data_IF_924948282748
#
_entry.id   IF_924948282748
#
_cell.length_a   1.000
_cell.length_b   1.000
_cell.length_c   1.000
_cell.angle_alpha   90.00
_cell.angle_beta   90.00
_cell.angle_gamma   90.00
#
_symmetry.space_group_name_H-M   'P 1'
#
loop_
_entity.id
_entity.type
_entity.pdbx_description
1 polymer ?
#
# COMPACT_ATOMS: atom_id res chain seq x y z
N UNK A 1 -15.50 -76.06 -5.28
CA UNK A 1 -16.69 -76.91 -6.32
C UNK A 1 -16.27 -78.07 -6.44
N UNK A 2 -17.63 -78.93 -6.78
CA UNK A 2 -17.97 -80.65 -6.41
C UNK A 2 -17.48 -80.76 -7.79
N UNK A 3 -17.11 -82.61 -8.39
CA UNK A 3 -17.50 -82.93 -9.65
C UNK A 3 -18.46 -84.29 -9.16
N UNK A 4 -19.45 -84.29 -9.78
CA UNK A 4 -20.39 -85.66 -9.24
C UNK A 4 -19.39 -87.07 -10.26
N UNK A 5 -19.18 -87.66 -9.28
CA UNK A 5 -18.70 -89.22 -10.40
C UNK A 5 -19.83 -90.04 -10.53
N UNK A 6 -19.86 -90.71 -11.55
CA UNK A 6 -21.12 -91.55 -11.45
C UNK A 6 -20.72 -92.83 -12.41
N UNK A 7 -20.97 -93.81 -12.37
CA UNK A 7 -20.45 -95.26 -12.65
C UNK A 7 -21.59 -96.31 -12.46
N UNK A 8 -21.87 -97.12 -13.47
CA UNK A 8 -22.69 -97.98 -13.41
C UNK A 8 -21.95 -99.34 -13.95
N UNK A 9 -23.23 -100.45 -12.97
CA UNK A 9 -22.35 -101.62 -13.65
C UNK A 9 -23.64 -102.92 -13.87
N UNK A 10 -22.87 -103.65 -15.09
CA UNK A 10 -24.17 -104.29 -15.47
C UNK A 10 -24.79 -105.50 -14.80
N UNK A 11 -24.44 -105.87 -13.45
CA UNK A 11 -24.63 -106.96 -12.16
C UNK A 11 -25.84 -105.92 -11.73
N UNK A 12 -25.79 -104.76 -11.71
CA UNK A 12 -26.92 -103.43 -11.05
C UNK A 12 -26.23 -103.57 -9.65
N UNK A 13 -24.76 -104.23 -9.17
CA UNK A 13 -24.12 -103.84 -8.17
C UNK A 13 -23.69 -103.00 -7.65
N UNK A 14 -24.09 -102.45 -6.03
CA UNK A 14 -23.75 -101.49 -5.35
C UNK A 14 -21.61 -101.20 -6.30
N UNK A 15 -21.83 -100.20 -6.44
CA UNK A 15 -20.54 -99.33 -6.76
C UNK A 15 -20.00 -98.28 -5.46
N UNK A 16 -18.57 -98.92 -5.28
CA UNK A 16 -18.00 -98.59 -3.78
C UNK A 16 -16.77 -97.63 -4.57
N UNK A 17 -16.41 -96.37 -4.11
CA UNK A 17 -15.56 -95.49 -4.69
C UNK A 17 -14.48 -95.01 -3.85
N UNK A 18 -13.57 -95.10 -4.43
CA UNK A 18 -12.39 -94.99 -3.03
C UNK A 18 -11.60 -94.36 -3.75
N UNK A 19 -10.38 -92.95 -3.15
CA UNK A 19 -9.52 -92.50 -3.86
C UNK A 19 -7.72 -93.38 -3.32
N UNK A 20 -6.68 -93.17 -4.52
CA UNK A 20 -5.43 -93.32 -3.92
C UNK A 20 -4.80 -92.74 -2.61
N UNK A 21 -4.38 -93.36 -1.48
CA UNK A 21 -3.58 -92.77 -0.68
C UNK A 21 -2.97 -91.51 -0.90
N UNK A 22 -2.86 -90.33 -0.62
CA UNK A 22 -2.53 -89.14 -0.79
C UNK A 22 -2.85 -88.33 -2.49
N UNK A 23 -4.27 -88.79 -2.80
CA UNK A 23 -5.04 -88.22 -3.54
C UNK A 23 -4.87 -86.67 -2.77
N UNK A 24 -4.47 -85.45 -4.28
CA UNK A 24 -5.33 -84.10 -3.91
C UNK A 24 -6.50 -83.45 -3.67
N UNK A 25 -7.78 -84.58 -3.59
CA UNK A 25 -8.76 -84.42 -3.55
C UNK A 25 -9.19 -85.59 -2.41
N UNK A 26 -10.47 -85.18 -1.61
CA UNK A 26 -11.57 -85.53 -0.92
C UNK A 26 -12.58 -86.61 -1.87
N UNK A 27 -13.14 -87.45 -1.25
CA UNK A 27 -14.81 -87.96 -1.47
C UNK A 27 -15.90 -87.38 -0.57
N UNK A 28 -16.91 -87.25 -1.52
CA UNK A 28 -18.09 -86.66 -0.24
C UNK A 28 -19.13 -87.89 -0.59
N UNK A 29 -20.17 -88.15 -0.07
CA UNK A 29 -21.36 -88.86 -0.68
C UNK A 29 -21.21 -90.41 -0.08
N UNK A 30 -21.94 -91.53 -0.62
CA UNK A 30 -21.67 -92.70 -0.12
C UNK A 30 -22.45 -93.71 -1.74
N UNK A 31 -22.65 -94.84 -1.34
CA UNK A 31 -23.27 -95.88 -2.88
C UNK A 31 -23.93 -95.24 -3.57
N UNK A 32 -23.50 -94.72 -4.99
CA UNK A 32 -24.57 -94.55 -6.09
C UNK A 32 -24.38 -93.19 -6.13
N UNK A 33 -23.85 -92.05 -5.55
CA UNK A 33 -23.94 -90.62 -5.06
C UNK A 33 -22.71 -90.19 -4.61
N UNK A 34 -21.29 -90.27 -5.07
CA UNK A 34 -20.23 -90.04 -4.97
C UNK A 34 -20.10 -88.66 -5.83
N UNK A 35 -19.10 -87.94 -4.95
CA UNK A 35 -18.50 -86.53 -5.44
C UNK A 35 -17.48 -86.34 -5.38
N UNK A 36 -16.28 -85.77 -6.11
CA UNK A 36 -14.93 -84.95 -5.70
C UNK A 36 -14.74 -84.24 -5.58
N UNK A 37 -14.90 -84.02 -4.16
CA UNK A 37 -14.57 -82.34 -3.50
C UNK A 37 -13.23 -81.80 -2.69
N UNK A 38 -13.20 -80.63 -2.02
CA UNK A 38 -11.63 -80.44 -1.74
C UNK A 38 -10.91 -80.73 -2.30
N UNK A 39 -10.96 -80.40 -3.69
CA UNK A 39 -9.73 -80.46 -4.84
C UNK A 39 -8.69 -79.23 -4.42
N UNK A 40 -7.76 -79.64 -3.18
CA UNK A 40 -6.76 -78.53 -2.79
C UNK A 40 -5.26 -78.14 -3.24
N UNK A 41 -5.00 -79.12 -4.17
CA UNK A 41 -3.46 -79.34 -4.58
C UNK A 41 -3.74 -79.74 -6.07
N UNK A 42 -2.68 -79.61 -7.15
CA UNK A 42 -2.17 -80.19 -8.21
C UNK A 42 -1.77 -81.91 -8.31
N UNK A 43 -2.01 -82.38 -9.15
CA UNK A 43 -1.03 -83.53 -9.00
C UNK A 43 -2.50 -84.67 -10.02
N UNK A 44 -2.27 -85.93 -9.78
CA UNK A 44 -3.08 -87.05 -10.47
C UNK A 44 -4.03 -87.84 -9.27
N UNK A 45 -5.47 -87.14 -9.39
CA UNK A 45 -6.44 -88.37 -8.81
C UNK A 45 -6.65 -89.21 -9.28
N UNK A 46 -6.22 -90.45 -8.67
CA UNK A 46 -6.59 -91.48 -9.40
C UNK A 46 -7.63 -92.10 -8.31
N UNK A 47 -8.91 -92.17 -8.74
CA UNK A 47 -10.48 -92.48 -8.16
C UNK A 47 -10.33 -94.21 -8.82
N UNK A 48 -10.72 -95.20 -8.05
CA UNK A 48 -11.42 -96.79 -8.06
C UNK A 48 -12.80 -96.51 -7.70
N UNK A 49 -13.34 -97.58 -8.85
CA UNK A 49 -14.28 -97.92 -8.83
C UNK A 49 -14.24 -99.59 -8.81
N UNK A 50 -15.23 -99.88 -7.74
CA UNK A 50 -15.17 -101.25 -7.28
C UNK A 50 -16.62 -101.88 -7.31
N UNK A 51 -17.33 -103.15 -7.95
CA UNK A 51 -18.46 -103.38 -7.33
C UNK A 51 -18.38 -104.33 -6.96
N UNK A 52 -19.62 -103.92 -5.22
CA UNK A 52 -19.32 -104.92 -4.79
C UNK A 52 -20.42 -106.02 -5.26
N UNK A 53 -19.87 -107.12 -5.77
CA UNK A 53 -20.92 -108.58 -5.95
C UNK A 53 -20.52 -109.72 -4.86
N UNK A 54 -20.36 -109.46 -3.82
CA UNK A 54 -19.75 -110.16 -2.95
C UNK A 54 -21.48 -111.22 -2.34
N UNK A 55 -22.28 -110.62 -2.68
CA UNK A 55 -23.79 -111.49 -2.17
C UNK A 55 -24.46 -111.88 -3.82
N UNK A 56 -23.16 -112.15 -5.02
CA UNK A 56 -23.86 -112.62 -5.80
C UNK A 56 -23.03 -113.82 -6.80
N UNK A 57 -23.27 -115.06 -6.48
CA UNK A 57 -21.90 -115.84 -7.22
C UNK A 57 -22.34 -115.85 -8.79
N UNK A 58 -22.66 -115.11 -9.61
CA UNK A 58 -22.39 -115.68 -11.03
C UNK A 58 -21.71 -114.30 -11.74
N UNK A 59 -21.15 -113.23 -10.67
CA UNK A 59 -20.49 -112.31 -10.98
C UNK A 59 -18.92 -112.05 -9.99
N UNK A 60 -18.31 -111.53 -10.49
CA UNK A 60 -17.23 -111.92 -9.84
C UNK A 60 -16.78 -109.65 -9.33
N UNK A 61 -16.11 -109.51 -8.46
CA UNK A 61 -15.60 -108.21 -8.20
C UNK A 61 -14.90 -107.97 -8.96
N UNK A 62 -15.30 -106.38 -10.06
CA UNK A 62 -14.52 -105.78 -10.93
C UNK A 62 -14.39 -104.64 -10.43
N UNK A 63 -12.52 -104.12 -10.65
CA UNK A 63 -12.24 -102.56 -10.35
C UNK A 63 -11.81 -102.30 -11.74
N UNK A 64 -12.13 -100.85 -11.79
CA UNK A 64 -11.66 -99.72 -12.79
C UNK A 64 -11.38 -98.33 -11.98
N UNK A 65 -10.34 -97.74 -13.16
CA UNK A 65 -10.42 -96.41 -12.52
C UNK A 65 -10.05 -95.55 -13.33
N UNK A 66 -10.23 -94.40 -12.70
CA UNK A 66 -9.96 -92.78 -13.07
C UNK A 66 -9.50 -92.00 -13.13
N UNK A 67 -8.48 -91.69 -13.91
CA UNK A 67 -6.91 -90.81 -13.52
C UNK A 67 -7.70 -89.52 -13.84
N UNK A 68 -7.92 -88.32 -12.90
CA UNK A 68 -8.25 -86.79 -13.16
C UNK A 68 -6.91 -86.24 -12.79
N UNK A 69 -6.38 -84.97 -13.83
CA UNK A 69 -5.38 -84.73 -13.84
C UNK A 69 -5.67 -83.46 -13.33
N UNK A 70 -4.90 -82.87 -12.03
CA UNK A 70 -5.57 -81.67 -11.80
C UNK A 70 -4.31 -80.50 -12.00
N UNK A 71 -4.59 -79.85 -12.61
CA UNK A 71 -3.47 -78.72 -13.12
C UNK A 71 -3.67 -77.25 -12.50
N UNK A 72 -2.66 -76.81 -12.49
CA UNK A 72 -2.65 -75.38 -11.76
C UNK A 72 -3.35 -74.37 -12.61
N UNK A 73 -4.47 -73.43 -11.94
CA UNK A 73 -5.09 -72.03 -12.84
C UNK A 73 -4.52 -71.27 -12.78
N UNK A 74 -4.20 -70.57 -14.35
CA UNK A 74 -3.86 -69.07 -14.48
C UNK A 74 -4.33 -68.29 -13.72
N UNK A 75 -3.99 -67.32 -13.93
CA UNK A 75 -4.31 -66.28 -12.92
C UNK A 75 -4.17 -64.90 -13.19
N UNK A 76 -4.25 -63.59 -13.26
CA UNK A 76 -3.97 -62.31 -13.64
C UNK A 76 -3.14 -60.71 -12.56
N UNK A 77 -2.95 -60.46 -12.95
CA UNK A 77 -2.53 -59.36 -11.95
C UNK A 77 -3.45 -57.84 -12.75
N UNK A 78 -4.10 -57.09 -11.84
CA UNK A 78 -4.62 -55.94 -11.97
C UNK A 78 -4.43 -54.59 -11.33
N UNK A 79 -4.74 -53.18 -11.84
CA UNK A 79 -5.08 -52.76 -10.53
C UNK A 79 -5.94 -52.42 -9.98
N UNK A 80 -6.44 -52.51 -8.87
CA UNK A 80 -8.01 -51.83 -8.22
C UNK A 80 -7.89 -49.94 -8.55
N UNK A 81 -6.41 -49.63 -8.24
CA UNK A 81 -6.29 -48.15 -8.94
C UNK A 81 -5.02 -48.51 -9.85
N UNK A 82 -4.80 -47.78 -10.95
CA UNK A 82 -3.86 -47.88 -11.41
C UNK A 82 -3.06 -46.65 -11.11
N UNK A 83 -1.23 -46.57 -10.82
CA UNK A 83 -0.86 -45.52 -10.54
C UNK A 83 -0.70 -44.45 -11.38
N UNK A 84 -1.07 -43.21 -11.26
CA UNK A 84 -0.35 -41.99 -12.14
C UNK A 84 0.68 -42.29 -13.13
N UNK A 85 0.61 -42.09 -14.50
CA UNK A 85 1.22 -41.95 -15.39
C UNK A 85 2.47 -40.46 -15.42
N UNK A 86 1.84 -39.42 -14.62
CA UNK A 86 3.06 -38.36 -14.22
C UNK A 86 2.27 -37.81 -12.84
N UNK A 87 3.49 -37.27 -12.12
CA UNK A 87 3.32 -36.91 -10.96
C UNK A 87 4.44 -35.67 -10.87
N UNK A 88 3.83 -34.44 -9.98
CA UNK A 88 4.49 -33.10 -9.82
C UNK A 88 5.41 -33.38 -8.91
N UNK A 89 6.61 -33.01 -8.77
CA UNK A 89 7.34 -33.30 -7.40
C UNK A 89 6.46 -32.55 -6.15
N UNK A 90 6.75 -33.35 -5.01
CA UNK A 90 6.71 -32.56 -4.11
C UNK A 90 7.84 -33.41 -2.57
N UNK A 91 7.99 -32.14 -2.02
CA UNK A 91 8.54 -32.68 -1.00
C UNK A 91 8.19 -34.25 0.35
N UNK A 92 8.06 -35.04 0.03
CA UNK A 92 7.62 -36.52 0.84
C UNK A 92 6.20 -36.83 -0.19
N UNK A 93 7.05 -36.72 -1.14
CA UNK A 93 5.86 -37.61 -2.17
C UNK A 93 5.78 -39.42 -2.37
N UNK A 94 4.86 -39.90 -2.12
CA UNK A 94 4.90 -40.97 -2.08
C UNK A 94 3.11 -41.68 -2.60
N UNK A 95 3.32 -42.89 -3.68
CA UNK A 95 2.22 -43.30 -3.90
C UNK A 95 1.97 -44.62 -3.18
N UNK A 96 0.89 -45.19 -2.68
CA UNK A 96 0.65 -46.04 -1.99
C UNK A 96 -0.35 -47.17 -4.10
N UNK A 97 0.49 -48.35 -3.98
CA UNK A 97 0.21 -49.17 -5.09
C UNK A 97 -0.96 -50.28 -4.90
N UNK A 98 -1.87 -50.52 -5.64
CA UNK A 98 -3.16 -51.30 -5.02
C UNK A 98 -3.28 -52.20 -6.03
N UNK A 99 -2.06 -53.27 -6.62
CA UNK A 99 -2.43 -54.43 -7.40
C UNK A 99 -2.96 -55.80 -7.10
N UNK A 100 -3.57 -56.20 -7.37
CA UNK A 100 -4.71 -57.74 -7.16
C UNK A 100 -4.60 -58.45 -7.89
N UNK A 101 -4.33 -59.33 -7.37
CA UNK A 101 -4.30 -61.12 -8.20
C UNK A 101 -5.99 -61.40 -8.30
N UNK A 102 -5.90 -62.05 -9.68
CA UNK A 102 -7.67 -62.55 -9.47
C UNK A 102 -7.98 -64.32 -8.53
N UNK A 103 -6.38 -64.59 -8.00
CA UNK A 103 -6.33 -65.54 -7.37
C UNK A 103 -6.62 -65.29 -5.68
N UNK A 104 -6.55 -63.80 -5.25
CA UNK A 104 -6.41 -63.07 -4.16
C UNK A 104 -5.18 -63.82 -3.41
N UNK A 105 -4.19 -63.75 -3.87
CA UNK A 105 -2.78 -64.33 -3.33
C UNK A 105 -2.15 -62.64 -3.24
N UNK A 106 -1.21 -62.82 -2.48
CA UNK A 106 -0.23 -61.19 -2.10
C UNK A 106 0.44 -61.42 -3.00
N UNK A 107 0.09 -59.73 -3.68
CA UNK A 107 1.08 -59.26 -4.92
C UNK A 107 2.56 -58.64 -3.94
N UNK A 108 3.81 -59.00 -4.98
CA UNK A 108 4.89 -58.28 -4.29
C UNK A 108 5.47 -56.99 -5.29
N UNK A 109 5.79 -56.05 -5.19
CA UNK A 109 6.19 -54.80 -5.46
C UNK A 109 7.95 -55.16 -5.88
N UNK A 110 8.53 -54.27 -7.26
CA UNK A 110 9.86 -54.39 -6.97
C UNK A 110 9.89 -53.03 -8.23
N UNK A 111 11.01 -52.09 -7.74
CA UNK A 111 11.40 -51.22 -8.52
C UNK A 111 12.56 -51.50 -10.03
N UNK A 112 12.06 -51.87 -11.13
CA UNK A 112 12.90 -51.94 -12.54
C UNK A 112 13.85 -51.13 -12.66
N UNK A 113 13.63 -49.81 -12.78
CA UNK A 113 14.55 -48.70 -13.10
C UNK A 113 13.84 -47.22 -12.16
N UNK A 114 14.81 -46.24 -11.87
CA UNK A 114 14.63 -45.25 -11.51
C UNK A 114 15.03 -45.18 -9.85
N UNK A 115 16.40 -44.50 -9.71
CA UNK A 115 17.34 -44.03 -8.67
C UNK A 115 16.89 -42.96 -7.45
N UNK A 116 15.66 -42.90 -8.31
CA UNK A 116 14.77 -41.35 -7.80
C UNK A 116 13.61 -42.05 -7.03
N UNK A 117 12.89 -43.38 -6.66
CA UNK A 117 12.27 -43.66 -5.87
C UNK A 117 12.80 -44.59 -5.11
N UNK A 118 12.49 -44.96 -3.62
CA UNK A 118 12.89 -46.32 -2.89
C UNK A 118 11.20 -46.76 -2.78
N UNK A 119 11.03 -48.20 -2.39
CA UNK A 119 9.77 -48.52 -2.58
C UNK A 119 10.36 -50.15 -1.38
N UNK A 120 9.24 -49.32 -0.40
CA UNK A 120 8.92 -50.09 1.10
C UNK A 120 7.27 -51.16 0.95
N UNK A 121 7.36 -52.20 0.48
CA UNK A 121 6.30 -53.16 0.27
C UNK A 121 5.78 -52.64 -1.21
N UNK A 122 4.08 -51.82 -0.67
CA UNK A 122 3.49 -51.32 -1.74
C UNK A 122 3.36 -49.55 -1.88
N UNK A 123 4.28 -49.17 -0.94
CA UNK A 123 4.77 -47.66 -1.06
C UNK A 123 5.93 -47.21 -1.43
N UNK A 124 5.52 -46.29 -2.72
CA UNK A 124 6.63 -46.00 -3.49
C UNK A 124 6.65 -44.52 -2.71
N UNK A 125 8.26 -43.93 -2.02
CA UNK A 125 8.53 -42.94 -1.79
C UNK A 125 9.53 -42.77 -3.00
N UNK A 126 9.09 -40.80 -3.45
CA UNK A 126 9.76 -40.47 -4.52
C UNK A 126 10.72 -39.27 -3.78
N UNK A 127 12.22 -39.52 -4.34
CA UNK A 127 12.71 -38.57 -3.86
C UNK A 127 13.85 -37.42 -4.88
N UNK A 128 12.94 -37.58 -6.16
CA UNK A 128 13.29 -36.43 -7.16
C UNK A 128 13.03 -36.55 -8.75
N UNK A 129 13.09 -36.26 -9.17
CA UNK A 129 11.87 -35.85 -10.84
C UNK A 129 12.74 -37.18 -11.56
N UNK A 130 12.16 -37.67 -12.23
CA UNK A 130 12.57 -38.66 -13.41
C UNK A 130 11.51 -39.85 -13.79
N UNK A 131 11.72 -40.87 -14.66
CA UNK A 131 11.09 -41.57 -14.33
C UNK A 131 11.03 -42.91 -13.85
N UNK A 132 10.02 -43.35 -13.30
CA UNK A 132 10.07 -44.46 -12.12
C UNK A 132 9.44 -46.10 -12.87
N UNK A 133 9.73 -46.92 -13.00
CA UNK A 133 9.34 -48.14 -13.67
C UNK A 133 9.37 -48.98 -12.32
N UNK A 134 7.62 -49.45 -12.15
CA UNK A 134 8.06 -50.27 -11.09
C UNK A 134 7.02 -51.87 -12.16
N UNK A 135 7.00 -52.81 -11.21
CA UNK A 135 6.66 -54.28 -11.70
C UNK A 135 6.14 -54.82 -10.33
N UNK A 136 4.75 -55.22 -10.79
CA UNK A 136 3.79 -56.01 -9.72
C UNK A 136 3.87 -57.34 -10.10
N UNK A 137 4.39 -58.19 -9.55
CA UNK A 137 4.59 -59.84 -9.21
C UNK A 137 4.02 -60.64 -9.01
N UNK A 138 3.27 -61.72 -9.30
CA UNK A 138 2.93 -63.25 -8.43
C UNK A 138 3.42 -64.65 -8.68
N UNK A 139 3.91 -65.05 -7.87
CA UNK A 139 4.73 -66.26 -8.11
C UNK A 139 3.74 -67.67 -8.14
N UNK A 140 2.23 -67.23 -7.72
CA UNK A 140 1.86 -68.11 -7.62
C UNK A 140 1.67 -69.40 -6.43
N UNK A 141 1.02 -70.33 -6.29
CA UNK A 141 0.93 -70.92 -5.16
C UNK A 141 1.03 -72.81 -5.42
N UNK A 142 0.73 -73.79 -5.12
CA UNK A 142 0.37 -75.12 -5.14
C UNK A 142 -1.00 -75.20 -6.22
N UNK A 143 -1.81 -73.77 -6.50
CA UNK A 143 -3.31 -74.26 -7.05
C UNK A 143 -3.20 -73.51 -7.77
N UNK A 144 -1.97 -72.12 -8.29
CA UNK A 144 -2.20 -71.08 -9.30
C UNK A 144 -1.12 -71.40 -10.09
N UNK A 145 -0.78 -71.01 -11.64
CA UNK A 145 0.45 -70.58 -11.86
C UNK A 145 0.60 -69.36 -12.12
N UNK A 146 2.45 -68.98 -12.34
CA UNK A 146 2.76 -67.20 -11.71
C UNK A 146 1.98 -66.62 -12.78
N UNK A 147 1.41 -65.10 -12.08
CA UNK A 147 0.83 -64.39 -12.58
C UNK A 147 1.83 -63.64 -14.17
N UNK A 148 1.41 -62.97 -15.18
CA UNK A 148 1.95 -62.51 -15.78
C UNK A 148 2.42 -61.08 -15.11
N UNK A 149 3.64 -60.68 -14.90
CA UNK A 149 4.04 -59.26 -14.22
C UNK A 149 3.47 -58.46 -15.02
N UNK A 150 2.95 -57.00 -14.31
CA UNK A 150 2.67 -56.33 -14.85
C UNK A 150 3.50 -54.49 -14.62
N UNK A 151 3.82 -54.01 -15.63
CA UNK A 151 4.46 -52.77 -15.12
C UNK A 151 3.79 -51.10 -15.08
N UNK A 152 4.27 -50.32 -14.82
CA UNK A 152 3.86 -49.34 -14.90
C UNK A 152 5.11 -47.97 -14.53
N UNK A 153 4.50 -47.07 -15.77
CA UNK A 153 5.81 -45.94 -15.54
C UNK A 153 5.29 -45.15 -14.84
N UNK A 154 5.95 -44.29 -14.05
CA UNK A 154 5.67 -42.82 -13.47
C UNK A 154 6.69 -42.16 -14.29
N UNK A 155 5.94 -40.77 -14.30
CA UNK A 155 7.09 -39.71 -14.88
C UNK A 155 6.96 -38.46 -13.71
N UNK A 156 7.74 -38.06 -12.80
CA UNK A 156 8.14 -37.22 -12.04
C UNK A 156 8.56 -35.97 -12.50
N UNK A 157 7.73 -35.02 -12.38
CA UNK A 157 8.15 -33.82 -13.25
C UNK A 157 8.63 -32.61 -12.31
N UNK A 158 9.41 -31.35 -12.62
CA UNK A 158 9.50 -30.71 -11.38
C UNK A 158 8.30 -29.81 -11.45
N UNK A 159 8.83 -29.37 -10.02
CA UNK A 159 7.80 -28.94 -9.30
C UNK A 159 7.82 -27.30 -9.84
N UNK A 160 6.86 -26.41 -9.74
CA UNK A 160 6.56 -24.74 -10.60
C UNK A 160 7.69 -23.95 -8.68
N UNK A 161 8.46 -23.37 -9.38
CA UNK A 161 8.66 -22.17 -8.13
C UNK A 161 7.63 -21.24 -8.12
N UNK A 162 7.57 -20.48 -7.00
CA UNK A 162 7.08 -19.00 -6.63
C UNK A 162 7.70 -18.38 -5.80
N UNK A 163 8.30 -17.04 -6.40
CA UNK A 163 8.75 -16.14 -5.81
C UNK A 163 7.60 -14.52 -5.31
N UNK A 164 7.19 -14.37 -4.21
CA UNK A 164 6.11 -13.35 -4.31
C UNK A 164 6.98 -12.21 -3.10
N UNK A 165 6.27 -11.45 -3.07
CA UNK A 165 6.04 -10.21 -1.40
C UNK A 165 7.55 -9.63 -2.09
N UNK A 166 8.10 -8.90 -3.17
CA UNK A 166 9.18 -8.28 -3.74
C UNK A 166 8.70 -6.72 -3.97
N UNK A 167 9.11 -6.09 -3.73
CA UNK A 167 8.93 -4.53 -3.42
C UNK A 167 9.90 -3.23 -2.82
N UNK A 168 11.02 -2.63 -3.65
CA UNK A 168 11.45 -1.88 -3.24
C UNK A 168 10.99 -0.05 -3.20
N UNK A 169 10.63 0.32 -1.95
CA UNK A 169 10.06 2.40 -2.18
C UNK A 169 11.41 2.86 -3.22
N UNK A 170 10.71 4.31 -3.26
CA UNK A 170 11.25 5.00 -4.03
C UNK A 170 12.53 5.31 -3.35
N UNK A 171 13.65 5.68 -3.82
CA UNK A 171 14.82 6.34 -2.88
C UNK A 171 15.12 7.83 -3.49
N UNK A 172 15.74 8.60 -2.65
CA UNK A 172 16.70 9.83 -3.05
C UNK A 172 18.06 9.44 -3.22
N UNK A 173 18.67 10.26 -4.25
CA UNK A 173 20.20 10.02 -4.30
C UNK A 173 21.15 10.56 -3.22
N UNK A 174 20.44 11.18 -1.83
CA UNK A 174 20.63 11.53 -0.55
C UNK A 174 20.54 10.06 0.43
N UNK A 175 19.40 9.48 0.31
CA UNK A 175 19.45 7.85 0.93
C UNK A 175 20.68 7.48 0.99
N UNK A 176 21.09 6.81 2.46
CA UNK A 176 22.14 5.61 2.51
C UNK A 176 21.60 4.85 1.12
N UNK A 177 22.72 3.75 1.22
CA UNK A 177 22.75 2.45 0.61
C UNK A 177 21.94 1.34 1.39
N UNK A 178 21.54 0.56 0.65
CA UNK A 178 20.22 -0.36 1.32
C UNK A 178 20.81 -1.60 0.98
N UNK A 179 19.72 -2.75 2.45
CA UNK A 179 19.45 -4.33 1.76
C UNK A 179 18.26 -4.24 1.39
N UNK A 180 18.06 -5.44 0.67
CA UNK A 180 17.06 -5.75 -0.02
C UNK A 180 16.49 -6.83 0.70
N UNK A 181 15.07 -6.67 1.33
CA UNK A 181 14.23 -7.67 1.79
C UNK A 181 13.66 -8.76 0.95
N UNK A 182 14.30 -9.77 0.50
CA UNK A 182 14.72 -11.31 -0.11
C UNK A 182 13.00 -11.54 -0.42
N UNK A 183 12.44 -11.91 -1.96
CA UNK A 183 11.07 -12.42 -2.27
C UNK A 183 10.89 -13.50 -1.38
N UNK A 184 9.60 -14.09 -1.02
CA UNK A 184 9.38 -15.10 -0.34
C UNK A 184 9.00 -16.31 -1.61
N UNK A 185 9.81 -17.14 -1.12
CA UNK A 185 10.15 -18.28 -1.86
C UNK A 185 9.53 -19.85 -1.33
N UNK A 186 8.45 -20.19 -2.07
CA UNK A 186 7.97 -21.69 -1.97
C UNK A 186 9.18 -22.94 -1.65
N UNK A 187 10.39 -22.29 -1.67
CA UNK A 187 11.82 -23.32 -1.54
C UNK A 187 12.58 -23.35 -0.63
N UNK A 188 13.51 -23.85 -0.54
CA UNK A 188 14.99 -23.41 -0.35
C UNK A 188 16.05 -23.09 -1.65
N UNK A 189 16.62 -22.12 -1.48
CA UNK A 189 17.64 -21.96 -2.41
C UNK A 189 18.33 -20.46 -2.35
N UNK A 190 19.23 -20.14 -3.11
CA UNK A 190 19.60 -19.16 -3.32
C UNK A 190 18.90 -18.31 -4.38
N UNK A 191 18.77 -17.04 -4.35
CA UNK A 191 17.95 -16.26 -5.14
C UNK A 191 19.27 -15.48 -5.33
N UNK A 192 19.47 -15.14 -7.11
CA UNK A 192 19.98 -13.90 -7.29
C UNK A 192 19.72 -12.72 -8.05
N UNK A 193 20.25 -11.27 -7.62
CA UNK A 193 19.73 -10.02 -8.03
C UNK A 193 20.47 -9.60 -9.16
N UNK A 194 19.99 -8.36 -9.92
CA UNK A 194 20.33 -7.73 -11.47
C UNK A 194 19.70 -6.60 -10.91
N UNK A 195 20.17 -5.61 -11.51
CA UNK A 195 19.88 -3.98 -11.71
C UNK A 195 19.76 -4.11 -13.51
N UNK A 196 18.57 -3.23 -14.01
CA UNK A 196 18.17 -2.67 -14.76
C UNK A 196 18.66 -1.41 -15.41
N UNK A 197 19.33 -0.65 -14.16
CA UNK A 197 20.22 0.23 -14.62
C UNK A 197 21.48 0.83 -13.27
N UNK A 198 22.33 0.29 -14.35
CA UNK A 198 24.18 -0.66 -12.68
C UNK A 198 24.25 1.12 -12.63
N UNK A 199 23.70 2.54 -13.74
CA UNK A 199 24.82 3.64 -13.89
C UNK A 199 24.02 4.28 -12.59
N UNK A 200 22.51 4.21 -12.14
CA UNK A 200 21.61 4.83 -10.75
C UNK A 200 21.84 3.52 -9.59
N UNK A 201 21.61 2.09 -9.46
CA UNK A 201 22.31 1.63 -8.70
C UNK A 201 22.47 0.27 -8.93
N UNK A 202 24.02 -0.50 -8.11
CA UNK A 202 24.51 -1.61 -7.99
C UNK A 202 23.52 -2.50 -7.01
N UNK A 203 24.04 -3.70 -7.25
CA UNK A 203 23.46 -4.90 -6.26
C UNK A 203 24.11 -5.67 -6.42
N UNK A 204 24.93 -6.33 -5.42
CA UNK A 204 25.89 -7.25 -4.64
C UNK A 204 25.17 -8.35 -3.69
N UNK A 205 24.78 -9.58 -4.08
CA UNK A 205 23.59 -9.96 -3.11
C UNK A 205 22.83 -9.25 -2.55
N UNK A 206 22.21 -9.42 -1.65
CA UNK A 206 21.19 -8.23 -1.16
C UNK A 206 21.35 -6.62 -0.69
N UNK A 207 22.70 -6.57 -1.20
CA UNK A 207 22.83 -5.18 -1.12
C UNK A 207 23.05 -4.62 -2.58
N UNK A 208 22.11 -3.77 -2.32
CA UNK A 208 21.95 -1.98 -3.28
C UNK A 208 22.95 -1.15 -2.96
N UNK A 209 23.64 -0.46 -3.48
CA UNK A 209 24.31 0.84 -3.74
C UNK A 209 23.67 1.93 -4.41
N UNK A 210 23.36 2.94 -4.21
CA UNK A 210 22.57 4.31 -4.57
C UNK A 210 24.12 5.16 -5.11
N UNK A 211 24.00 4.97 -6.61
CA UNK A 211 25.25 6.03 -7.81
C UNK A 211 24.82 7.09 -8.44
N UNK A 212 23.13 6.99 -8.43
CA UNK A 212 22.79 7.99 -9.37
C UNK A 212 21.23 7.92 -9.43
N UNK A 213 20.67 9.22 -10.00
CA UNK A 213 19.47 9.29 -10.50
C UNK A 213 19.13 8.49 -11.96
N UNK A 214 17.53 7.78 -11.65
CA UNK A 214 17.04 7.28 -12.77
C UNK A 214 15.93 6.07 -12.14
N UNK A 215 15.16 5.48 -13.14
CA UNK A 215 14.48 4.36 -13.00
C UNK A 215 15.15 3.32 -13.11
N UNK A 216 15.23 2.40 -11.89
CA UNK A 216 15.93 1.10 -11.48
C UNK A 216 14.51 0.03 -11.66
N UNK A 217 14.81 -0.97 -12.06
CA UNK A 217 14.28 -2.38 -11.84
C UNK A 217 15.47 -3.04 -11.33
N UNK A 218 15.05 -3.92 -9.64
CA UNK A 218 16.27 -5.09 -9.64
C UNK A 218 15.02 -6.47 -9.96
N UNK A 219 15.74 -7.15 -10.22
CA UNK A 219 15.37 -8.77 -10.35
C UNK A 219 15.48 -9.84 -9.68
N UNK A 220 14.85 -10.09 -8.70
CA UNK A 220 15.06 -11.59 -8.07
C UNK A 220 14.91 -12.34 -9.39
N UNK A 221 15.95 -13.57 -9.24
CA UNK A 221 16.03 -14.96 -10.15
C UNK A 221 16.16 -15.83 -9.00
N UNK A 222 15.59 -17.22 -8.92
CA UNK A 222 15.70 -18.18 -8.05
C UNK A 222 15.65 -19.50 -9.79
N UNK A 223 17.26 -20.05 -9.84
CA UNK A 223 17.29 -20.81 -10.75
C UNK A 223 16.88 -22.10 -10.59
N UNK A 224 16.92 -22.96 -11.81
CA UNK A 224 16.17 -24.45 -11.53
C UNK A 224 16.78 -25.06 -10.78
N UNK A 225 16.52 -26.39 -10.45
CA UNK A 225 16.85 -27.39 -10.17
C UNK A 225 16.75 -28.16 -10.62
N UNK A 226 17.29 -29.91 -9.72
CA UNK A 226 16.57 -31.28 -10.30
C UNK A 226 14.74 -31.50 -10.08
N UNK A 227 14.61 -30.94 -8.90
CA UNK A 227 13.39 -30.66 -8.46
C UNK A 227 12.00 -29.48 -8.58
N UNK A 228 12.61 -28.30 -9.21
CA UNK A 228 12.00 -27.61 -9.09
C UNK A 228 12.51 -26.51 -10.27
N UNK A 229 11.45 -26.28 -11.22
CA UNK A 229 11.68 -24.79 -12.32
C UNK A 229 12.22 -23.64 -11.67
N UNK A 230 12.57 -22.79 -12.21
CA UNK A 230 13.42 -21.44 -11.79
C UNK A 230 11.95 -20.39 -12.20
N UNK A 231 12.00 -19.75 -11.33
CA UNK A 231 11.50 -18.38 -11.28
C UNK A 231 11.99 -16.91 -11.08
N UNK A 232 11.64 -15.82 -11.53
CA UNK A 232 11.97 -14.39 -11.04
C UNK A 232 10.70 -13.75 -10.61
N UNK A 233 11.23 -12.84 -10.39
CA UNK A 233 10.36 -11.58 -9.52
C UNK A 233 10.96 -10.52 -9.83
N UNK A 234 10.22 -8.94 -10.11
CA UNK A 234 11.01 -7.71 -10.30
C UNK A 234 10.29 -6.99 -9.25
N UNK A 235 11.23 -5.87 -8.53
CA UNK A 235 10.53 -4.58 -8.23
C UNK A 235 11.28 -3.49 -8.98
N UNK A 236 10.01 -2.23 -9.48
CA UNK A 236 10.74 -1.35 -9.99
C UNK A 236 10.60 0.07 -8.80
N UNK A 237 11.45 1.05 -8.95
CA UNK A 237 11.51 2.00 -7.92
C UNK A 237 12.60 3.17 -8.34
N UNK A 238 12.20 4.66 -8.11
CA UNK A 238 12.85 5.43 -8.71
C UNK A 238 14.05 6.09 -7.77
N UNK A 239 15.23 6.44 -8.74
CA UNK A 239 15.99 7.32 -7.51
C UNK A 239 15.67 8.95 -7.56
N UNK A 240 15.94 9.63 -7.58
CA UNK A 240 15.22 11.31 -7.64
C UNK A 240 16.27 11.87 -6.78
N UNK A 241 16.63 13.64 -6.96
CA UNK A 241 16.82 14.27 -6.42
C UNK A 241 16.23 14.42 -5.13
N UNK A 242 16.18 15.02 -3.52
CA UNK A 242 15.65 14.98 -2.91
C UNK A 242 14.89 16.04 -2.93
N UNK A 243 13.31 16.04 -2.64
CA UNK A 243 12.72 17.02 -2.39
C UNK A 243 11.65 16.62 -1.58
N UNK A 244 11.93 16.82 -0.13
CA UNK A 244 11.44 16.64 0.89
C UNK A 244 9.87 16.92 0.96
N UNK A 245 9.55 18.02 0.66
CA UNK A 245 7.61 18.62 0.81
C UNK A 245 7.02 18.33 -0.63
N UNK A 246 8.01 18.29 -1.64
CA UNK A 246 7.32 18.27 -2.71
C UNK A 246 7.09 19.36 -3.39
N UNK A 247 7.50 20.64 -3.12
CA UNK A 247 7.42 21.93 -3.29
C UNK A 247 7.93 22.38 -5.01
N UNK A 248 9.04 21.67 -5.54
CA UNK A 248 9.47 21.94 -6.38
C UNK A 248 11.07 22.04 -6.36
N UNK A 249 11.26 22.55 -5.27
CA UNK A 249 12.90 22.46 -4.99
C UNK A 249 13.57 21.81 -4.27
N UNK A 250 14.53 21.51 -5.23
CA UNK A 250 15.51 20.47 -3.98
C UNK A 250 15.61 20.92 -3.15
N UNK A 251 16.02 19.74 -1.88
CA UNK A 251 16.59 20.16 -0.96
C UNK A 251 17.91 20.74 -0.52
N UNK A 252 18.87 20.58 -1.13
CA UNK A 252 19.95 21.11 -1.10
C UNK A 252 19.92 22.72 -2.01
N UNK A 253 18.72 22.99 -2.44
CA UNK A 253 18.63 24.55 -2.37
C UNK A 253 17.34 25.28 -1.68
N UNK A 254 16.56 24.07 -0.98
CA UNK A 254 15.81 24.74 -0.53
C UNK A 254 15.81 25.25 0.93
N UNK A 255 15.70 26.51 1.41
CA UNK A 255 16.02 27.36 2.32
C UNK A 255 14.62 26.79 3.37
N UNK A 256 13.52 26.10 3.04
CA UNK A 256 12.60 25.53 4.22
C UNK A 256 12.07 24.28 3.80
N UNK A 257 13.32 23.20 3.64
CA UNK A 257 13.22 21.85 3.40
C UNK A 257 11.85 21.03 3.79
N UNK A 258 11.44 21.49 4.57
CA UNK A 258 9.77 20.17 4.82
C UNK A 258 8.95 21.47 4.95
N UNK A 259 8.95 22.82 4.35
CA UNK A 259 7.78 23.10 4.56
C UNK A 259 7.31 23.92 2.98
N UNK A 260 6.83 23.52 2.08
CA UNK A 260 6.60 24.18 0.84
C UNK A 260 6.57 25.66 0.67
N UNK A 261 7.33 25.95 0.14
CA UNK A 261 7.76 27.42 -0.18
C UNK A 261 8.18 27.81 -1.84
N UNK A 262 7.49 27.54 -2.68
CA UNK A 262 8.42 27.21 -3.99
C UNK A 262 9.15 28.68 -4.41
N UNK A 263 8.46 29.94 -4.08
CA UNK A 263 9.01 31.18 -4.09
C UNK A 263 10.29 31.65 -3.15
N UNK A 264 10.51 30.34 -2.53
CA UNK A 264 11.99 31.07 -1.87
C UNK A 264 12.18 31.87 -1.45
N UNK A 265 10.95 32.61 -0.47
CA UNK A 265 11.35 33.66 0.13
C UNK A 265 12.24 33.90 1.39
N UNK A 266 12.69 34.92 1.69
CA UNK A 266 13.75 34.78 2.23
C UNK A 266 13.82 36.41 2.73
N UNK A 267 13.49 37.28 3.43
CA UNK A 267 13.02 38.62 4.15
C UNK A 267 14.40 39.15 4.74
N UNK A 268 14.16 38.71 5.54
CA UNK A 268 15.88 38.85 6.17
C UNK A 268 17.73 38.60 5.72
N UNK A 269 17.26 37.52 4.62
CA UNK A 269 18.74 37.20 4.41
C UNK A 269 19.35 36.08 4.99
N UNK A 270 19.24 35.51 6.28
CA UNK A 270 19.87 34.52 6.97
C UNK A 270 19.62 33.18 6.59
N UNK A 271 19.39 32.51 5.40
CA UNK A 271 18.94 31.37 4.83
C UNK A 271 18.00 30.38 5.15
N UNK A 272 17.08 31.02 6.25
CA UNK A 272 15.60 30.34 6.83
C UNK A 272 14.76 31.02 5.91
N UNK A 273 14.27 29.75 5.06
CA UNK A 273 12.33 30.85 4.34
C UNK A 273 11.80 31.33 5.38
N UNK A 274 11.31 32.18 4.44
CA UNK A 274 10.35 32.93 5.22
C UNK A 274 8.77 32.13 5.99
N UNK A 275 8.67 30.99 5.43
CA UNK A 275 7.87 29.88 5.40
C UNK A 275 8.12 28.71 6.68
N UNK A 276 9.20 29.02 7.00
CA UNK A 276 9.78 28.21 7.78
C UNK A 276 10.43 28.94 9.03
N UNK A 277 10.75 30.24 9.28
CA UNK A 277 11.64 31.16 10.03
C UNK A 277 10.59 31.41 11.38
N UNK A 278 11.19 31.47 12.16
CA UNK A 278 10.58 31.94 13.93
C UNK A 278 10.77 33.44 13.64
N UNK A 279 11.63 33.60 12.96
CA UNK A 279 11.96 35.31 12.99
C UNK A 279 12.41 35.96 11.98
N UNK A 280 11.05 36.13 10.99
CA UNK A 280 10.94 36.17 9.50
C UNK A 280 12.18 37.72 9.49
N UNK A 281 11.87 38.86 10.09
CA UNK A 281 12.84 39.83 9.75
C UNK A 281 13.83 39.98 10.33
N UNK A 282 14.52 39.05 11.17
CA UNK A 282 15.59 38.80 11.78
C UNK A 282 15.68 40.25 12.49
N UNK A 283 15.07 40.37 13.07
CA UNK A 283 14.87 41.52 14.18
C UNK A 283 15.42 41.49 15.91
N UNK A 284 15.48 39.71 16.29
CA UNK A 284 15.22 39.14 16.81
C UNK A 284 14.22 38.78 18.25
N UNK A 285 13.32 39.18 17.48
CA UNK A 285 11.76 38.91 18.61
C UNK A 285 11.21 38.00 17.63
N UNK A 286 10.38 36.81 17.58
CA UNK A 286 9.97 35.65 17.53
C UNK A 286 8.54 36.11 16.63
N UNK A 287 8.64 35.75 15.69
CA UNK A 287 7.01 35.83 14.75
C UNK A 287 5.98 36.00 15.60
N UNK A 288 5.55 35.23 16.76
CA UNK A 288 4.80 35.26 17.63
C UNK A 288 4.26 36.04 18.59
N UNK A 289 5.49 37.21 18.86
CA UNK A 289 5.86 37.86 19.88
C UNK A 289 6.11 39.32 19.25
N UNK A 290 6.23 39.08 18.02
CA UNK A 290 6.18 40.27 17.43
C UNK A 290 5.46 40.84 16.82
N UNK A 291 4.93 42.20 17.10
CA UNK A 291 4.14 43.56 16.79
C UNK A 291 3.95 43.73 14.85
N UNK A 292 5.04 43.34 14.95
CA UNK A 292 5.54 43.69 13.23
C UNK A 292 6.51 42.49 12.61
N UNK A 293 6.10 41.54 12.69
CA UNK A 293 6.43 40.07 11.99
C UNK A 293 7.35 40.37 10.60
N UNK A 294 7.24 41.09 9.97
CA UNK A 294 7.85 41.13 9.04
C UNK A 294 8.23 42.76 8.31
N UNK A 295 8.68 43.39 9.47
CA UNK A 295 9.24 44.99 9.58
C UNK A 295 10.56 44.98 10.77
N UNK A 296 11.79 44.89 10.36
CA UNK A 296 12.59 44.71 11.73
C UNK A 296 12.50 46.71 13.03
N UNK A 297 12.08 46.17 13.98
CA UNK A 297 11.08 46.84 14.75
C UNK A 297 11.76 46.03 16.10
N UNK A 298 12.81 46.73 16.50
CA UNK A 298 13.52 45.10 18.07
C UNK A 298 13.20 45.53 18.93
N UNK A 299 12.38 47.30 19.03
CA UNK A 299 11.64 47.96 20.26
C UNK A 299 10.37 47.57 20.74
N UNK A 300 9.90 46.99 19.55
CA UNK A 300 8.57 46.86 19.91
C UNK A 300 7.53 47.77 20.36
N UNK A 301 7.87 48.88 19.77
CA UNK A 301 6.85 50.14 20.08
C UNK A 301 5.43 50.06 19.36
N UNK A 302 4.99 50.03 20.33
CA UNK A 302 3.48 50.11 19.73
C UNK A 302 2.36 51.27 20.75
N UNK A 303 2.13 51.89 20.16
CA UNK A 303 1.67 53.48 20.91
C UNK A 303 0.02 53.58 21.92
N UNK A 304 -0.48 53.06 20.79
CA UNK A 304 -2.30 52.79 21.08
C UNK A 304 -1.99 51.44 21.64
N UNK A 305 -1.59 50.73 21.70
CA UNK A 305 -1.41 49.26 22.27
C UNK A 305 -2.12 48.07 21.64
N UNK A 306 -2.94 48.25 20.54
CA UNK A 306 -4.10 47.56 19.72
C UNK A 306 -2.82 46.48 19.68
N UNK A 307 -1.62 45.81 19.22
CA UNK A 307 -0.86 44.65 19.57
C UNK A 307 -0.27 44.61 18.02
N UNK A 308 -0.67 45.91 16.96
CA UNK A 308 0.61 46.15 16.00
C UNK A 308 1.81 47.33 16.51
N UNK A 309 3.05 47.16 15.62
CA UNK A 309 4.08 47.91 15.95
C UNK A 309 4.14 49.19 15.29
N UNK A 310 4.20 50.71 16.00
CA UNK A 310 4.37 51.94 14.60
C UNK A 310 5.08 51.58 13.77
N UNK A 311 5.97 50.59 13.37
CA UNK A 311 6.55 50.64 12.03
C UNK A 311 5.46 50.06 11.27
N UNK A 312 4.42 49.08 11.15
CA UNK A 312 3.35 48.85 10.54
C UNK A 312 1.98 48.85 10.42
N UNK A 313 2.27 49.39 11.50
CA UNK A 313 0.87 50.58 11.77
C UNK A 313 0.64 51.31 10.25
N UNK A 314 -0.58 51.48 10.41
CA UNK A 314 -0.97 52.56 9.18
C UNK A 314 -1.64 53.62 10.19
N UNK A 315 -1.93 53.73 11.41
CA UNK A 315 -2.37 54.87 12.43
C UNK A 315 -2.14 54.55 13.80
N UNK A 316 -1.14 55.15 14.30
CA UNK A 316 0.13 54.79 15.43
C UNK A 316 -0.59 55.10 16.70
N UNK A 317 -2.16 56.06 16.40
CA UNK A 317 -2.66 56.72 17.82
C UNK A 317 -3.88 55.68 17.81
N UNK A 318 -4.73 55.03 16.68
CA UNK A 318 -6.14 54.82 16.72
C UNK A 318 -6.63 56.40 16.94
N UNK A 319 -6.31 57.33 16.15
CA UNK A 319 -7.72 58.36 16.79
C UNK A 319 -8.48 58.48 15.24
N UNK A 320 -7.93 57.79 14.05
CA UNK A 320 -9.21 57.33 12.92
C UNK A 320 -8.01 58.49 12.20
N UNK A 321 -7.55 59.29 11.63
CA UNK A 321 -6.11 60.03 10.99
C UNK A 321 -5.05 59.03 10.43
N UNK A 322 -4.88 58.48 9.39
CA UNK A 322 -3.39 57.79 9.51
C UNK A 322 -2.47 58.81 9.29
N UNK A 323 -0.97 57.78 9.68
CA UNK A 323 0.22 58.58 10.06
C UNK A 323 0.88 59.80 8.63
N UNK A 324 0.22 59.10 7.36
CA UNK A 324 0.64 59.93 6.36
C UNK A 324 -0.29 61.25 5.86
N UNK A 325 -1.37 61.25 7.13
CA UNK A 325 -2.13 62.43 7.41
C UNK A 325 -2.44 63.24 8.28
N UNK A 326 -1.70 62.56 9.08
CA UNK A 326 -1.72 63.40 10.27
C UNK A 326 -0.53 64.02 10.77
N UNK A 327 -0.26 64.94 11.50
CA UNK A 327 0.41 65.91 11.50
C UNK A 327 1.42 65.23 12.95
N UNK A 328 0.72 64.57 13.83
CA UNK A 328 1.19 63.94 15.22
C UNK A 328 1.01 62.68 15.37
N UNK A 329 1.39 61.53 14.53
CA UNK A 329 0.95 60.44 14.37
C UNK A 329 1.17 59.37 15.85
N UNK A 330 1.10 59.88 17.05
CA UNK A 330 1.75 58.94 18.33
C UNK A 330 0.87 59.97 19.27
N UNK A 331 -0.07 60.85 18.81
CA UNK A 331 -0.68 61.72 19.96
C UNK A 331 -2.50 61.96 19.88
N UNK A 332 -3.51 60.88 19.89
CA UNK A 332 -4.61 60.57 19.65
C UNK A 332 -5.75 61.56 20.06
N UNK A 333 -5.18 63.22 20.34
CA UNK A 333 -5.94 63.65 20.87
C UNK A 333 -5.69 65.41 19.80
N UNK A 334 -4.41 64.83 18.51
CA UNK A 334 -4.16 65.83 17.54
C UNK A 334 -3.97 65.17 16.45
N UNK A 335 -4.59 65.68 15.49
CA UNK A 335 -3.92 65.26 13.90
C UNK A 335 -3.85 66.29 13.20
N UNK A 336 -4.47 67.61 13.17
CA UNK A 336 -4.12 68.74 12.12
C UNK A 336 -3.15 69.48 12.62
N UNK A 337 -1.91 70.77 11.94
CA UNK A 337 -1.48 71.38 12.43
C UNK A 337 -1.35 72.42 11.36
N UNK A 338 -2.79 73.38 11.18
CA UNK A 338 -2.72 74.88 10.67
C UNK A 338 -1.63 75.39 10.37
N UNK A 339 -0.99 75.92 11.15
CA UNK A 339 -0.01 76.97 10.97
C UNK A 339 1.23 76.13 10.84
N UNK A 340 1.48 75.21 11.47
CA UNK A 340 2.56 74.62 11.84
C UNK A 340 3.86 74.87 12.05
N UNK A 341 3.14 75.66 13.38
CA UNK A 341 4.00 75.44 14.73
C UNK A 341 4.04 74.64 15.49
N UNK A 342 3.96 73.34 15.51
CA UNK A 342 4.01 71.73 16.32
C UNK A 342 3.22 72.01 17.66
N UNK A 343 2.20 72.89 17.33
CA UNK A 343 0.72 72.33 18.35
C UNK A 343 -0.11 71.93 17.95
N UNK A 344 -0.82 71.20 17.92
CA UNK A 344 -2.32 70.84 16.98
C UNK A 344 -3.61 71.59 17.30
N UNK A 345 -4.12 71.67 16.14
CA UNK A 345 -5.37 72.37 16.03
C UNK A 345 -6.33 72.48 17.87
N UNK A 346 -6.24 70.99 18.34
CA UNK A 346 -7.26 70.57 19.52
C UNK A 346 -6.26 71.55 20.68
N UNK A 347 -5.06 71.76 20.55
CA UNK A 347 -4.30 72.10 21.56
C UNK A 347 -3.72 73.72 21.65
N UNK A 348 -4.16 74.04 20.36
CA UNK A 348 -4.06 75.52 20.20
C UNK A 348 -4.93 75.85 20.50
N UNK A 349 -4.60 77.60 20.73
CA UNK A 349 -5.43 78.72 21.12
C UNK A 349 -5.66 79.63 20.37
N UNK A 350 -4.78 79.51 18.93
CA UNK A 350 -4.35 80.61 17.63
C UNK A 350 -4.05 79.68 16.61
N UNK A 351 -5.04 79.07 16.25
CA UNK A 351 -4.49 77.91 15.17
C UNK A 351 -4.29 78.22 13.68
N UNK A 352 -3.86 79.43 13.55
CA UNK A 352 -3.54 80.21 12.04
C UNK A 352 -2.51 81.26 12.39
N UNK A 353 -2.22 81.55 13.72
CA UNK A 353 -1.30 82.04 14.29
C UNK A 353 -1.42 83.65 13.19
N UNK A 354 -2.50 84.23 13.48
CA UNK A 354 -3.01 85.65 12.89
C UNK A 354 -2.84 86.60 13.93
N UNK A 355 -2.76 86.01 15.94
CA UNK A 355 -2.87 86.79 16.62
C UNK A 355 -4.32 87.25 17.15
N UNK A 356 -5.48 86.57 16.90
CA UNK A 356 -6.36 86.08 17.73
C UNK A 356 -6.87 84.82 18.02
N UNK A 357 -7.44 84.77 19.21
CA UNK A 357 -7.87 83.53 19.44
C UNK A 357 -8.93 82.89 18.72
N UNK A 358 -8.59 81.44 18.88
CA UNK A 358 -10.22 80.91 17.66
C UNK A 358 -11.38 81.10 18.57
N UNK A 359 -11.22 81.16 19.91
CA UNK A 359 -12.77 81.84 20.70
C UNK A 359 -12.84 83.32 20.27
N UNK A 360 -12.30 83.70 19.57
CA UNK A 360 -12.35 85.43 19.36
C UNK A 360 -12.79 85.48 17.62
N UNK A 361 -12.12 84.43 16.72
CA UNK A 361 -11.90 84.57 15.62
C UNK A 361 -13.19 83.52 14.91
N UNK A 362 -13.93 84.66 14.03
CA UNK A 362 -14.45 84.32 12.89
C UNK A 362 -13.98 83.19 12.30
N UNK A 363 -12.92 83.13 11.75
CA UNK A 363 -11.92 82.16 10.83
C UNK A 363 -10.44 81.47 11.56
N UNK A 364 -11.07 81.07 12.49
CA UNK A 364 -9.64 80.03 12.72
C UNK A 364 -8.93 79.28 12.40
N UNK A 365 -8.58 78.87 11.63
CA UNK A 365 -8.20 78.30 10.01
C UNK A 365 -7.44 79.37 9.33
N UNK A 366 -7.87 80.61 9.01
CA UNK A 366 -7.44 81.04 7.84
C UNK A 366 -6.73 82.72 8.29
N UNK A 367 -5.28 82.49 8.29
CA UNK A 367 -4.88 83.86 8.79
C UNK A 367 -5.09 84.54 8.37
N UNK A 368 -5.62 85.42 7.66
CA UNK A 368 -6.11 86.76 6.87
C UNK A 368 -7.74 87.16 7.09
N UNK A 369 -8.47 86.35 8.25
CA UNK A 369 -9.47 86.37 8.45
C UNK A 369 -9.70 86.31 9.35
N UNK A 370 -10.33 87.54 10.31
CA UNK A 370 -10.51 87.01 11.88
C UNK A 370 -11.44 88.07 12.26
N UNK A 371 -12.20 88.89 11.83
CA UNK A 371 -13.45 89.40 11.77
C UNK A 371 -14.74 88.91 10.62
N UNK A 372 -16.12 88.38 10.82
CA UNK A 372 -16.97 88.18 10.05
C UNK A 372 -18.03 89.04 10.80
N UNK A 373 -18.52 90.42 9.78
CA UNK A 373 -19.54 91.88 11.29
C UNK A 373 -20.29 91.11 10.92
N UNK A 374 -21.37 91.01 9.61
CA UNK A 374 -22.53 90.60 9.02
C UNK A 374 -22.95 89.12 9.05
N UNK A 375 -21.66 88.39 9.79
CA UNK A 375 -21.81 86.67 9.86
C UNK A 375 -22.40 85.96 8.59
N UNK A 376 -22.35 86.15 6.99
CA UNK A 376 -22.73 85.46 5.97
C UNK A 376 -20.88 84.53 5.77
N UNK A 377 -20.18 84.78 6.18
CA UNK A 377 -18.89 83.76 6.08
C UNK A 377 -18.16 84.43 4.97
N UNK A 378 -17.84 85.75 4.45
CA UNK A 378 -16.78 86.13 4.37
C UNK A 378 -16.11 87.08 5.00
N UNK A 379 -14.87 86.87 5.24
CA UNK A 379 -14.27 87.71 6.48
C UNK A 379 -14.08 88.89 5.79
N UNK A 380 -14.07 90.36 6.52
CA UNK A 380 -14.32 91.46 6.48
C UNK A 380 -13.17 92.07 5.68
N UNK A 381 -12.13 91.29 5.46
CA UNK A 381 -10.81 91.52 4.63
C UNK A 381 -10.99 90.96 3.49
N UNK A 382 -11.77 90.50 2.89
CA UNK A 382 -12.54 89.70 1.47
C UNK A 382 -13.80 90.70 1.25
N UNK A 383 -14.81 90.50 2.25
CA UNK A 383 -15.71 90.94 1.79
C UNK A 383 -15.72 92.71 1.12
N UNK A 384 -16.75 92.88 0.71
CA UNK A 384 -16.97 94.30 -0.25
C UNK A 384 -18.03 95.20 0.76
N UNK A 385 -18.36 94.58 1.04
CA UNK A 385 -20.11 95.12 1.87
C UNK A 385 -20.11 94.71 3.68
N UNK A 386 -19.45 94.52 4.09
CA UNK A 386 -18.80 93.99 5.56
C UNK A 386 -19.92 93.57 6.81
N UNK A 387 -20.92 94.42 6.62
CA UNK A 387 -22.16 94.98 7.42
C UNK A 387 -23.54 94.53 6.33
N UNK A 388 -23.86 94.19 5.81
CA UNK A 388 -24.33 93.89 4.50
C UNK A 388 -26.01 94.91 4.48
N UNK A 389 -25.71 96.03 4.30
CA UNK A 389 -26.17 97.16 4.54
C UNK A 389 -26.79 97.31 2.58
N UNK A 390 -25.89 96.90 1.78
CA UNK A 390 -25.93 96.72 0.70
C UNK A 390 -25.30 98.67 -0.02
N UNK A 391 -24.32 99.03 1.04
CA UNK A 391 -23.57 100.27 0.55
C UNK A 391 -22.01 99.30 0.52
N UNK A 392 -21.16 99.26 -0.30
CA UNK A 392 -19.98 99.18 -0.27
C UNK A 392 -19.33 99.98 0.76
N UNK A 393 -18.27 99.22 1.39
CA UNK A 393 -17.02 99.55 2.45
C UNK A 393 -16.42 100.84 1.83
N UNK A 394 -16.10 101.13 0.78
CA UNK A 394 -15.29 101.77 0.20
C UNK A 394 -16.23 103.09 0.25
N UNK A 395 -17.32 102.84 0.22
CA UNK A 395 -18.39 104.18 0.19
C UNK A 395 -19.09 104.47 0.93
N UNK A 396 -19.08 103.60 2.22
CA UNK A 396 -19.66 103.86 3.19
C UNK A 396 -19.24 104.34 4.35
N UNK A 397 -19.61 105.27 5.33
CA UNK A 397 -18.55 105.77 6.39
C UNK A 397 -18.32 105.04 7.20
N UNK A 398 -19.24 103.85 7.52
CA UNK A 398 -19.39 102.79 8.78
C UNK A 398 -19.37 101.56 8.27
N UNK A 399 -18.72 101.06 7.40
CA UNK A 399 -18.82 99.48 7.04
C UNK A 399 -18.56 98.40 8.32
N UNK A 400 -18.84 98.40 9.11
CA UNK A 400 -19.23 97.61 10.49
C UNK A 400 -20.59 98.05 11.00
N UNK A 401 -21.29 98.94 10.54
CA UNK A 401 -22.34 98.79 11.05
C UNK A 401 -24.02 99.16 10.25
N UNK A 402 -24.36 98.63 10.07
CA UNK A 402 -25.42 98.25 8.80
C UNK A 402 -26.86 98.96 9.56
N UNK A 403 -26.78 100.06 10.39
CA UNK A 403 -27.66 100.69 10.31
C UNK A 403 -26.63 102.07 9.89
N UNK A 404 -25.92 102.15 9.82
CA UNK A 404 -25.22 103.45 9.27
C UNK A 404 -24.18 103.42 8.06
N UNK A 405 -24.24 104.43 7.34
CA UNK A 405 -23.74 104.21 6.03
C UNK A 405 -23.17 105.69 5.23
N UNK A 406 -23.51 106.88 5.44
CA UNK A 406 -23.28 107.70 5.53
C UNK A 406 -22.91 109.10 6.83
N UNK A 407 -22.34 110.03 6.69
CA UNK A 407 -21.86 110.71 7.86
C UNK A 407 -21.63 112.24 6.76
N UNK A 408 -22.25 112.88 6.82
CA UNK A 408 -22.26 114.15 5.78
C UNK A 408 -21.52 115.55 6.49
N UNK A 409 -21.18 115.40 7.47
CA UNK A 409 -20.63 116.06 8.67
C UNK A 409 -19.26 116.00 9.04
N UNK A 410 -19.05 114.56 8.90
CA UNK A 410 -17.58 113.81 8.96
C UNK A 410 -17.17 114.14 10.82
N UNK A 411 -18.38 113.71 11.50
CA UNK A 411 -18.06 114.15 13.03
C UNK A 411 -18.07 112.50 13.80
N UNK A 412 -18.70 111.28 13.16
CA UNK A 412 -18.10 110.12 13.26
C UNK A 412 -19.32 109.24 14.04
N UNK A 413 -20.15 110.11 13.51
CA UNK A 413 -21.89 109.95 14.39
C UNK A 413 -22.12 109.78 12.52
N UNK A 414 -23.39 108.68 12.86
CA UNK A 414 -24.11 108.12 11.29
C UNK A 414 -25.39 108.82 11.39
N UNK A 415 -25.55 109.06 9.94
CA UNK A 415 -26.32 110.59 9.73
C UNK A 415 -28.30 109.47 10.23
N UNK A 416 -28.65 108.44 10.45
CA UNK A 416 -29.40 107.84 10.79
C UNK A 416 -29.27 108.14 12.78
N UNK A 417 -28.70 108.46 13.32
CA UNK A 417 -28.57 108.20 14.62
C UNK A 417 -28.12 109.95 15.41
N UNK A 418 -27.25 110.51 14.43
CA UNK A 418 -26.73 112.21 14.58
C UNK A 418 -28.19 113.37 14.59
N UNK A 419 -28.21 114.45 15.26
CA UNK A 419 -28.95 115.33 15.65
C UNK A 419 -28.99 116.33 14.98
N UNK A 420 -27.60 116.73 14.32
CA UNK A 420 -27.39 118.15 13.44
C UNK A 420 -26.57 117.76 12.17
N UNK A 421 -26.65 116.68 11.45
CA UNK A 421 -26.44 116.19 10.30
C UNK A 421 -26.24 116.87 9.03
#
# INVERSE_FOLDING_TARGET
NSIPLSASSSSNAPIDVTLAQGSAASLSGGVGNYSLVSIQQTGIVTITFTTDDSNNPNYKTVSSTLSINVIKSNQSITYSTSPPDQVTYSENLSITLGAVASSGLPVTYSLVSGANGTLNNNVLSISDTGQIVIEATQTGSNSYNPAIPIRSIISVVQAPTTLSDFSIPDKTLLDDDFNLTPPTSNRAGTIYYTSSNPQAAIVSGTFVKILGIGDVTITASQPANSKYLSDQIAASFKIRIGDSDGDGIIDSQDNCKYVQNPNQADLDGDGIGDACDPDVDGDGIANSLDNCPRKFNPRQLDNDNDGIGDVCDPDDDNDGYPDSKDYFPLDPTEWFDNDLDGIGDNADTDDDNDGYLDTEDAFPLNPKEWLDTDGDGIGNNLDKDDDNDNVVDRKDAFPLDSSEWLDTDKDGIGNNTDEDD
#
